data_IF_267518637965
#
_entry.id   IF_267518637965
#
_cell.length_a   1.000
_cell.length_b   1.000
_cell.length_c   1.000
_cell.angle_alpha   90.00
_cell.angle_beta   90.00
_cell.angle_gamma   90.00
#
_symmetry.space_group_name_H-M   'P 1'
#
loop_
_entity.id
_entity.type
_entity.pdbx_description
1 polymer ?
#
# COMPACT_ATOMS: atom_id res chain seq x y z
N UNK A 1 21.02 -7.47 10.70
CA UNK A 1 20.84 -6.19 9.83
C UNK A 1 19.19 -6.40 9.42
N UNK A 2 18.52 -5.40 10.31
CA UNK A 2 17.47 -4.74 9.71
C UNK A 2 17.43 -4.21 8.41
N UNK A 3 17.28 -5.00 7.19
CA UNK A 3 16.41 -4.66 6.41
C UNK A 3 15.48 -3.98 6.34
N UNK A 4 15.24 -2.70 6.54
CA UNK A 4 14.00 -1.54 6.32
C UNK A 4 13.47 -2.16 5.40
N UNK A 5 12.61 -2.57 5.04
CA UNK A 5 12.08 -2.86 3.78
C UNK A 5 10.90 -1.87 3.52
N UNK A 6 11.18 -1.39 2.16
CA UNK A 6 10.81 0.00 1.72
C UNK A 6 9.50 -0.27 1.08
N UNK A 7 8.71 0.78 1.42
CA UNK A 7 7.24 0.93 1.42
C UNK A 7 6.67 2.35 0.71
N UNK A 8 5.61 2.52 -0.37
CA UNK A 8 5.54 3.47 -1.15
C UNK A 8 4.83 4.41 0.21
N UNK A 9 4.76 5.65 0.37
CA UNK A 9 4.23 6.46 1.46
C UNK A 9 3.03 7.20 0.56
N UNK A 10 2.14 6.97 0.88
CA UNK A 10 0.72 7.44 -0.75
C UNK A 10 0.57 9.52 -0.09
N UNK A 11 1.09 9.82 0.77
CA UNK A 11 0.91 10.57 1.36
C UNK A 11 2.24 11.77 0.36
N UNK A 12 3.11 11.51 0.32
CA UNK A 12 4.63 11.49 -0.06
C UNK A 12 4.67 11.84 -1.69
N UNK A 13 3.83 10.20 -2.03
CA UNK A 13 3.43 9.78 -3.78
C UNK A 13 2.13 11.72 -3.95
N UNK A 14 0.79 12.13 -3.28
CA UNK A 14 0.59 12.82 -3.61
C UNK A 14 1.18 14.25 -3.74
N UNK A 15 2.25 14.23 -2.33
CA UNK A 15 3.18 15.65 -2.97
C UNK A 15 3.80 15.25 -4.01
N UNK A 16 4.53 14.65 -4.71
CA UNK A 16 4.90 14.54 -5.87
C UNK A 16 4.29 14.29 -7.02
N UNK A 17 2.98 14.30 -7.12
CA UNK A 17 1.71 14.45 -8.21
C UNK A 17 1.45 15.39 -8.28
N UNK A 18 1.29 16.35 -6.93
CA UNK A 18 0.42 17.79 -6.87
C UNK A 18 2.01 18.54 -8.09
N UNK A 19 3.15 18.32 -6.99
CA UNK A 19 3.87 18.95 -7.77
C UNK A 19 5.02 18.78 -9.34
N UNK A 20 4.90 17.29 -9.66
CA UNK A 20 5.01 16.97 -10.90
C UNK A 20 3.93 17.48 -11.94
N UNK A 21 2.87 17.38 -11.55
CA UNK A 21 2.25 17.99 -12.55
C UNK A 21 1.66 19.89 -12.39
N UNK A 22 1.88 19.61 -11.38
CA UNK A 22 1.22 21.39 -10.77
C UNK A 22 -0.02 21.14 -11.26
N UNK A 23 -0.84 20.64 -10.11
CA UNK A 23 -2.16 20.35 -10.58
C UNK A 23 -2.21 22.08 -9.62
N UNK A 24 -3.31 22.41 -10.25
CA UNK A 24 -3.86 23.98 -9.02
C UNK A 24 -5.13 23.46 -8.17
N UNK A 25 -4.74 24.09 -6.95
CA UNK A 25 -5.92 23.93 -6.46
C UNK A 25 -7.86 24.26 -7.17
N UNK A 26 -8.42 23.53 -6.58
CA UNK A 26 -9.52 23.27 -7.20
C UNK A 26 -10.62 22.42 -6.91
N UNK A 27 -11.80 21.94 -8.20
CA UNK A 27 -12.29 20.53 -7.71
C UNK A 27 -12.18 19.86 -9.28
N UNK A 28 -11.63 20.32 -10.21
CA UNK A 28 -11.87 19.80 -11.43
C UNK A 28 -11.18 17.92 -11.49
N UNK A 29 -9.94 17.97 -10.17
CA UNK A 29 -9.45 16.48 -10.63
C UNK A 29 -10.32 15.81 -9.63
N UNK A 30 -11.10 16.27 -8.04
CA UNK A 30 -12.25 15.68 -7.98
C UNK A 30 -13.06 14.74 -8.92
N UNK A 31 -13.25 15.61 -9.74
CA UNK A 31 -14.63 14.13 -10.57
C UNK A 31 -13.75 13.55 -11.21
N UNK A 32 -12.67 14.12 -11.90
CA UNK A 32 -11.87 13.13 -13.00
C UNK A 32 -11.17 11.64 -12.11
N UNK A 33 -11.23 11.87 -10.79
CA UNK A 33 -10.40 10.64 -9.61
C UNK A 33 -11.86 9.76 -8.82
N UNK A 34 -13.07 10.60 -9.58
CA UNK A 34 -14.35 10.12 -8.83
C UNK A 34 -14.37 10.28 -7.35
N UNK A 35 -13.85 11.25 -6.74
CA UNK A 35 -14.02 12.41 -5.27
C UNK A 35 -14.72 13.11 -5.42
N UNK A 36 -16.31 12.98 -5.75
CA UNK A 36 -16.93 14.53 -6.20
C UNK A 36 -16.95 15.21 -4.37
N UNK A 37 -16.82 14.41 -3.55
CA UNK A 37 -16.74 14.89 -2.27
C UNK A 37 -15.98 15.44 -1.54
N UNK A 38 -14.52 15.38 -2.32
CA UNK A 38 -13.79 16.01 -1.84
C UNK A 38 -13.21 17.52 -1.80
N UNK A 39 -13.16 17.91 -1.13
CA UNK A 39 -13.14 19.53 -0.57
C UNK A 39 -12.17 20.33 -1.50
N UNK A 40 -10.93 20.09 -2.15
CA UNK A 40 -10.09 19.80 -2.84
C UNK A 40 -9.22 19.04 -3.66
N UNK A 41 -8.48 19.32 -5.37
CA UNK A 41 -7.90 18.35 -6.03
C UNK A 41 -6.89 17.47 -4.90
N UNK A 42 -6.28 18.07 -4.04
CA UNK A 42 -5.24 17.68 -2.79
C UNK A 42 -5.58 16.20 -2.15
N UNK A 43 -7.02 16.53 -1.67
CA UNK A 43 -7.45 15.62 -0.84
C UNK A 43 -7.99 14.55 -1.66
N UNK A 44 -8.77 14.72 -2.77
CA UNK A 44 -9.26 13.63 -3.87
C UNK A 44 -8.09 12.72 -4.51
N UNK A 45 -7.07 13.60 -4.62
CA UNK A 45 -5.45 12.80 -4.99
C UNK A 45 -5.04 12.14 -4.16
N UNK A 46 -5.05 12.34 -2.66
CA UNK A 46 -4.53 11.53 -1.53
C UNK A 46 -5.54 10.30 -1.17
N UNK A 47 -6.94 10.36 -1.60
CA UNK A 47 -7.96 8.86 -1.33
C UNK A 47 -7.27 8.46 -2.83
N UNK A 48 -7.26 8.87 -3.69
CA UNK A 48 -7.33 8.12 -5.01
C UNK A 48 -5.75 7.27 -4.92
N UNK A 49 -4.51 7.93 -4.57
CA UNK A 49 -3.51 7.74 -4.50
C UNK A 49 -3.34 6.44 -3.38
N UNK A 50 -4.17 6.48 -2.51
CA UNK A 50 -4.12 5.17 -1.17
C UNK A 50 -4.75 4.10 -1.89
N UNK A 51 -5.68 4.36 -2.42
CA UNK A 51 -6.46 3.24 -3.36
C UNK A 51 -5.58 2.62 -4.39
N UNK A 52 -4.82 3.08 -5.36
CA UNK A 52 -3.90 2.82 -6.34
C UNK A 52 -2.78 1.95 -5.36
N UNK A 53 -2.06 2.59 -4.58
CA UNK A 53 -0.83 1.72 -3.90
C UNK A 53 -1.29 0.67 -3.49
N UNK A 54 -2.66 0.52 -2.92
CA UNK A 54 -3.48 -0.50 -2.56
C UNK A 54 -3.66 -2.01 -3.60
N UNK A 55 -3.62 -1.34 -4.44
CA UNK A 55 -4.38 -1.98 -5.89
C UNK A 55 -2.90 -2.30 -6.55
N UNK A 56 -1.52 -1.99 -6.12
CA UNK A 56 -0.49 -2.28 -6.67
C UNK A 56 0.70 -2.79 -6.26
N UNK A 57 0.36 -2.97 -4.60
CA UNK A 57 0.79 -3.27 -3.51
C UNK A 57 1.65 -4.98 -4.05
N UNK A 58 1.12 -5.66 -5.40
CA UNK A 58 1.98 -6.97 -5.90
C UNK A 58 3.46 -6.48 -7.03
N UNK A 59 3.66 -5.41 -7.45
CA UNK A 59 4.47 -5.12 -8.12
C UNK A 59 5.44 -4.47 -7.31
N UNK A 60 6.96 -4.32 -8.11
CA UNK A 60 7.91 -4.16 -7.71
C UNK A 60 7.60 -2.41 -7.38
N UNK A 61 8.45 -1.87 -6.04
CA UNK A 61 7.79 -0.13 -5.96
C UNK A 61 8.38 0.31 -7.05
N UNK A 62 9.54 0.55 -7.59
CA UNK A 62 9.62 1.78 -8.96
C UNK A 62 8.23 1.34 -9.74
N UNK A 63 7.74 0.10 -10.17
CA UNK A 63 6.88 -0.24 -11.35
C UNK A 63 5.06 0.27 -10.68
N UNK A 64 5.14 0.21 -8.99
CA UNK A 64 4.13 0.66 -8.95
C UNK A 64 4.07 2.08 -8.96
N UNK A 65 4.95 3.11 -8.75
CA UNK A 65 4.79 4.58 -8.58
C UNK A 65 4.90 4.33 -10.87
N UNK A 66 5.50 4.17 -12.07
CA UNK A 66 4.96 3.97 -13.23
C UNK A 66 3.94 3.41 -13.47
N UNK A 67 2.91 2.42 -12.81
CA UNK A 67 1.81 2.04 -12.94
C UNK A 67 0.52 3.36 -12.51
N UNK A 68 0.73 3.74 -11.09
CA UNK A 68 -0.03 4.95 -10.87
C UNK A 68 0.18 6.19 -11.63
N UNK A 69 0.84 6.96 -11.89
CA UNK A 69 2.00 7.44 -12.70
C UNK A 69 1.17 7.15 -13.94
N UNK A 70 0.82 6.34 -14.25
CA UNK A 70 0.16 6.19 -15.81
C UNK A 70 -1.08 6.36 -15.88
N UNK A 71 -1.83 5.41 -14.93
CA UNK A 71 -3.16 5.77 -14.48
C UNK A 71 -3.39 7.31 -14.99
N UNK A 72 -3.08 8.07 -13.40
CA UNK A 72 -3.30 9.36 -13.15
C UNK A 72 -2.92 10.61 -14.41
N UNK A 73 -1.81 10.09 -15.10
CA UNK A 73 -2.07 10.69 -16.43
C UNK A 73 -2.68 10.85 -17.86
N UNK A 74 -3.11 9.64 -17.94
CA UNK A 74 -4.00 8.98 -18.17
C UNK A 74 -5.78 9.51 -18.00
N UNK A 75 -5.71 9.47 -16.80
CA UNK A 75 -7.00 10.16 -16.72
C UNK A 75 -7.11 11.84 -16.70
N UNK A 76 -5.77 11.72 -16.63
CA UNK A 76 -5.66 14.11 -17.02
C UNK A 76 -5.98 14.04 -17.94
N UNK A 77 -5.03 13.21 -19.14
CA UNK A 77 -5.62 13.29 -20.64
C UNK A 77 -6.90 13.12 -21.43
N UNK A 78 -7.55 11.70 -20.45
CA UNK A 78 -8.83 11.50 -20.94
C UNK A 78 -9.46 12.92 -20.66
N UNK A 79 -9.79 13.53 -19.47
CA UNK A 79 -10.28 14.42 -18.87
C UNK A 79 -9.90 16.05 -19.59
N UNK A 80 -9.26 16.04 -20.39
CA UNK A 80 -8.40 17.65 -21.04
C UNK A 80 -7.58 18.43 -20.09
N UNK A 81 -7.02 17.48 -18.74
CA UNK A 81 -6.59 18.40 -17.96
C UNK A 81 -4.84 18.40 -18.21
N UNK A 82 -4.68 18.02 -18.92
CA UNK A 82 -2.91 17.78 -19.43
C UNK A 82 -2.90 17.62 -20.67
N UNK A 83 -1.96 18.57 -21.34
CA UNK A 83 -1.91 18.48 -23.28
C UNK A 83 -1.14 17.65 -23.40
N UNK A 84 0.32 16.95 -22.50
CA UNK A 84 1.20 16.16 -22.52
C UNK A 84 1.31 15.36 -21.56
N UNK A 85 1.32 14.38 -22.11
CA UNK A 85 1.98 13.52 -20.71
C UNK A 85 3.77 13.18 -20.32
N UNK A 86 4.68 14.05 -21.18
CA UNK A 86 5.55 14.30 -21.32
C UNK A 86 5.76 15.69 -20.80
N UNK A 87 5.06 16.53 -20.34
CA UNK A 87 5.07 17.98 -19.79
C UNK A 87 5.41 17.52 -18.05
N UNK A 88 6.53 17.02 -18.23
CA UNK A 88 6.73 16.09 -16.40
C UNK A 88 7.62 17.55 -16.06
N UNK A 89 7.56 17.95 -14.88
CA UNK A 89 8.01 18.88 -14.08
C UNK A 89 9.29 18.38 -13.46
N UNK A 90 10.79 18.80 -13.52
CA UNK A 90 11.71 18.23 -12.49
C UNK A 90 11.71 18.53 -11.64
N UNK A 91 11.29 17.65 -10.85
CA UNK A 91 11.32 17.68 -8.88
C UNK A 91 12.67 17.87 -8.57
N UNK A 92 12.90 18.16 -7.02
CA UNK A 92 13.98 18.28 -6.23
C UNK A 92 14.10 16.79 -5.61
N UNK A 93 15.21 16.34 -5.77
CA UNK A 93 15.98 15.26 -5.27
C UNK A 93 14.94 14.54 -4.07
N UNK A 94 15.09 15.52 -2.69
CA UNK A 94 14.88 15.01 -1.95
C UNK A 94 12.79 14.68 -1.63
N UNK A 95 12.31 15.47 -2.64
CA UNK A 95 10.84 14.93 -2.68
C UNK A 95 10.75 13.80 -3.36
N UNK A 96 11.27 13.51 -4.40
CA UNK A 96 11.87 12.45 -5.01
C UNK A 96 12.08 10.87 -3.35
N UNK A 97 12.75 11.19 -2.88
CA UNK A 97 13.74 10.60 -2.10
C UNK A 97 12.61 10.18 -0.85
N UNK A 98 11.55 11.14 -0.72
CA UNK A 98 10.64 11.00 0.39
C UNK A 98 9.36 10.20 0.03
N UNK A 99 9.06 9.82 -1.70
CA UNK A 99 8.05 8.88 -1.70
C UNK A 99 8.45 7.25 -1.33
N UNK A 100 9.63 6.63 -1.31
CA UNK A 100 9.72 5.51 -0.78
C UNK A 100 10.72 5.67 1.00
N UNK A 101 9.67 5.18 1.64
CA UNK A 101 10.08 5.16 3.32
C UNK A 101 10.45 3.65 3.68
N UNK A 102 10.75 3.86 5.14
CA UNK A 102 10.52 2.56 5.37
C UNK A 102 10.21 1.88 5.60
N UNK A 103 9.19 1.02 5.63
CA UNK A 103 8.03 0.13 6.00
C UNK A 103 8.45 0.38 7.83
N UNK A 104 8.00 0.78 8.56
CA UNK A 104 7.37 0.91 9.98
C UNK A 104 7.12 -0.18 10.14
N UNK A 105 7.78 -1.07 10.66
CA UNK A 105 7.53 -2.18 11.63
C UNK A 105 6.27 -2.04 12.55
N UNK A 106 5.45 -2.31 12.67
CA UNK A 106 4.41 -1.53 13.53
C UNK A 106 4.51 -2.13 15.16
N UNK A 107 4.34 -1.37 16.16
CA UNK A 107 5.19 -2.00 17.31
C UNK A 107 4.06 -3.06 17.68
N UNK A 108 3.33 -3.16 17.02
CA UNK A 108 2.66 -4.60 16.87
C UNK A 108 3.36 -5.62 16.55
N UNK A 109 4.23 -5.47 16.09
CA UNK A 109 4.90 -7.32 15.78
C UNK A 109 6.02 -7.14 16.58
N UNK A 110 6.09 -6.37 17.67
CA UNK A 110 6.51 -6.96 18.83
C UNK A 110 5.47 -7.79 19.68
N UNK A 111 5.21 -9.14 19.30
CA UNK A 111 5.01 -9.83 20.78
C UNK A 111 6.40 -9.87 21.51
N UNK A 112 6.14 -9.35 22.59
CA UNK A 112 7.37 -9.82 23.60
C UNK A 112 7.08 -11.05 23.92
N UNK A 113 8.50 -12.00 23.36
CA UNK A 113 9.12 -13.13 23.71
C UNK A 113 7.82 -14.04 25.13
N UNK A 114 6.76 -14.53 25.05
CA UNK A 114 6.67 -15.57 26.41
C UNK A 114 7.60 -16.45 26.39
N UNK A 115 9.09 -16.30 26.38
CA UNK A 115 9.48 -17.74 27.04
C UNK A 115 9.46 -17.55 28.66
N UNK A 116 9.20 -18.98 29.22
CA UNK A 116 8.73 -19.30 30.17
C UNK A 116 7.77 -19.42 31.12
N UNK A 117 7.15 -21.04 30.84
CA UNK A 117 6.82 -21.68 32.06
C UNK A 117 7.04 -23.33 31.62
N UNK A 118 8.05 -23.80 32.30
CA UNK A 118 8.12 -25.21 32.14
C UNK A 118 7.84 -25.30 33.78
N UNK A 119 6.92 -26.37 33.87
CA UNK A 119 6.40 -28.02 34.91
C UNK A 119 5.88 -28.60 33.94
N UNK A 120 6.91 -29.56 34.65
CA UNK A 120 6.64 -31.03 34.59
C UNK A 120 5.80 -32.04 34.49
N UNK A 121 6.17 -33.25 33.88
CA UNK A 121 5.66 -34.70 33.76
C UNK A 121 4.27 -34.54 34.49
N UNK A 122 3.69 -35.59 33.71
CA UNK A 122 2.46 -36.13 34.62
C UNK A 122 1.89 -37.04 33.31
N UNK A 123 2.88 -38.20 33.86
CA UNK A 123 2.51 -40.03 33.20
C UNK A 123 0.86 -40.11 33.44
N UNK A 124 0.18 -40.26 32.48
CA UNK A 124 -1.13 -41.34 33.07
C UNK A 124 -1.57 -42.28 31.30
N UNK A 125 -0.92 -43.28 31.66
CA UNK A 125 -1.41 -44.54 30.68
C UNK A 125 -2.94 -44.28 30.44
N UNK A 126 -3.87 -44.54 29.42
CA UNK A 126 -5.09 -45.05 29.49
C UNK A 126 -4.92 -45.70 27.93
N UNK A 127 -4.63 -47.25 27.55
CA UNK A 127 -5.46 -47.92 26.67
C UNK A 127 -6.55 -48.19 26.97
N UNK A 128 -7.27 -47.98 25.14
CA UNK A 128 -8.70 -48.26 24.44
C UNK A 128 -8.38 -48.90 23.64
N UNK A 129 -8.50 -50.28 23.34
CA UNK A 129 -8.24 -50.57 21.90
C UNK A 129 -9.64 -50.55 20.93
N UNK A 130 -9.05 -50.74 19.54
CA UNK A 130 -10.39 -51.12 18.35
C UNK A 130 -11.29 -52.07 18.74
N UNK A 131 -12.17 -51.46 17.68
CA UNK A 131 -12.84 -53.18 16.95
C UNK A 131 -12.86 -52.90 15.46
N UNK A 132 -12.17 -53.41 14.53
CA UNK A 132 -12.26 -53.62 13.13
C UNK A 132 -13.76 -54.12 12.81
N UNK A 133 -14.93 -53.58 12.37
CA UNK A 133 -15.68 -54.19 11.92
C UNK A 133 -15.94 -54.49 10.40
N UNK A 134 -15.74 -56.04 10.39
CA UNK A 134 -16.43 -56.74 8.91
C UNK A 134 -17.56 -57.31 9.51
N UNK A 135 -18.32 -56.95 8.38
CA UNK A 135 -19.69 -57.62 8.29
C UNK A 135 -19.96 -57.74 6.73
N UNK A 136 -19.90 -59.25 6.79
CA UNK A 136 -20.69 -60.12 5.70
C UNK A 136 -22.40 -59.96 5.50
N UNK A 137 -22.53 -59.72 3.85
CA UNK A 137 -23.94 -59.98 3.96
C UNK A 137 -24.00 -60.12 2.19
#
# INVERSE_FOLDING_TARGET
>A
MNDAILRLRPQALTEYFLARYVIQPGQGLCLVLGQPDAGDNAQALAAWVRDAVERHDGLDLCDQVHAIERELCRLMVDAGMADDPAARHALPAALVARVFGPKRLSPCDRQPGRAGRRRKAGSSDNVIPFPTGSHHG
#
